data_IF_898804270221
#
_entry.id   IF_898804270221
#
_cell.length_a   1.000
_cell.length_b   1.000
_cell.length_c   1.000
_cell.angle_alpha   90.00
_cell.angle_beta   90.00
_cell.angle_gamma   90.00
#
_symmetry.space_group_name_H-M   'P 1'
#
loop_
_entity.id
_entity.type
_entity.pdbx_description
1 polymer ?
#
# COMPACT_ATOMS: atom_id res chain seq x y z
N UNK A 1 -17.91 -55.19 -6.77
CA UNK A 1 -17.84 -56.41 -7.75
C UNK A 1 -16.60 -56.82 -8.53
N UNK A 2 -15.52 -55.46 -8.17
CA UNK A 2 -13.89 -55.85 -9.23
C UNK A 2 -13.70 -56.83 -8.35
N UNK A 3 -13.54 -56.52 -6.99
CA UNK A 3 -12.84 -57.49 -6.02
C UNK A 3 -13.58 -58.91 -5.75
N UNK A 4 -15.18 -59.13 -5.97
CA UNK A 4 -15.66 -60.38 -6.27
C UNK A 4 -15.30 -61.32 -7.48
N UNK A 5 -14.93 -60.19 -8.37
CA UNK A 5 -14.49 -61.08 -10.05
C UNK A 5 -13.21 -61.10 -9.61
N UNK A 6 -12.04 -60.61 -9.11
CA UNK A 6 -11.02 -60.77 -8.83
C UNK A 6 -10.57 -62.29 -7.53
N UNK A 7 -11.06 -62.29 -6.47
CA UNK A 7 -11.33 -63.06 -5.26
C UNK A 7 -11.76 -64.89 -5.65
N UNK A 8 -12.57 -64.40 -6.66
CA UNK A 8 -13.89 -65.88 -7.21
C UNK A 8 -12.87 -66.46 -8.72
N UNK A 9 -12.80 -65.34 -9.72
CA UNK A 9 -13.04 -65.90 -10.80
C UNK A 9 -11.12 -65.55 -11.31
N UNK A 10 -10.57 -64.84 -10.34
CA UNK A 10 -8.70 -64.56 -11.05
C UNK A 10 -8.52 -63.90 -12.18
N UNK A 11 -9.93 -63.60 -13.51
CA UNK A 11 -9.99 -62.81 -14.16
C UNK A 11 -9.78 -61.61 -14.30
N UNK A 12 -7.99 -61.47 -14.35
CA UNK A 12 -7.86 -59.59 -14.45
C UNK A 12 -8.53 -58.78 -15.44
N UNK A 13 -8.33 -59.62 -16.81
CA UNK A 13 -8.55 -58.52 -17.89
C UNK A 13 -10.57 -58.18 -17.61
N UNK A 14 -10.95 -58.70 -17.06
CA UNK A 14 -12.84 -58.18 -16.76
C UNK A 14 -12.36 -57.32 -15.47
N UNK A 15 -11.54 -57.80 -14.37
CA UNK A 15 -11.21 -56.99 -13.22
C UNK A 15 -10.84 -55.55 -13.84
N UNK A 16 -9.77 -55.55 -14.61
CA UNK A 16 -9.42 -54.37 -15.67
C UNK A 16 -10.58 -53.41 -16.37
N UNK A 17 -11.48 -54.10 -17.08
CA UNK A 17 -12.79 -53.11 -17.28
C UNK A 17 -13.60 -52.57 -16.41
N UNK A 18 -13.92 -53.07 -15.57
CA UNK A 18 -14.77 -52.26 -14.49
C UNK A 18 -13.72 -51.37 -13.85
N UNK A 19 -12.64 -51.60 -13.24
CA UNK A 19 -11.92 -50.43 -13.39
C UNK A 19 -11.76 -49.14 -14.34
N UNK A 20 -11.82 -49.25 -15.36
CA UNK A 20 -11.68 -48.20 -16.08
C UNK A 20 -12.75 -47.90 -16.54
N UNK A 21 -14.34 -48.22 -16.59
CA UNK A 21 -15.46 -47.74 -16.14
C UNK A 21 -15.64 -47.18 -14.93
N UNK A 22 -15.20 -47.79 -13.66
CA UNK A 22 -15.13 -46.64 -12.51
C UNK A 22 -14.21 -45.14 -12.87
N UNK A 23 -13.08 -45.55 -13.44
CA UNK A 23 -11.92 -44.45 -13.42
C UNK A 23 -12.82 -43.57 -14.43
N UNK A 24 -13.84 -43.56 -15.27
CA UNK A 24 -14.70 -42.49 -16.52
C UNK A 24 -15.23 -42.02 -15.79
N UNK A 25 -16.29 -42.44 -14.21
CA UNK A 25 -17.08 -41.67 -13.27
C UNK A 25 -16.48 -40.78 -12.16
N UNK A 26 -14.91 -41.13 -11.97
CA UNK A 26 -14.71 -40.53 -10.98
C UNK A 26 -13.81 -39.21 -11.29
N UNK A 27 -14.42 -38.40 -10.65
CA UNK A 27 -14.57 -36.67 -11.56
C UNK A 27 -13.50 -35.93 -9.60
N UNK A 28 -13.49 -36.90 -8.56
CA UNK A 28 -13.33 -36.17 -7.72
C UNK A 28 -11.81 -36.90 -6.59
N UNK A 29 -11.12 -35.61 -6.34
CA UNK A 29 -9.62 -36.87 -5.66
C UNK A 29 -9.93 -37.50 -4.88
N UNK A 30 -10.81 -37.68 -3.92
CA UNK A 30 -11.16 -38.95 -3.07
C UNK A 30 -11.60 -39.78 -3.72
N UNK A 31 -12.47 -39.62 -4.70
CA UNK A 31 -13.17 -40.77 -5.77
C UNK A 31 -11.76 -41.52 -6.26
N UNK A 32 -10.86 -40.85 -7.18
CA UNK A 32 -9.61 -41.26 -8.01
C UNK A 32 -8.58 -41.91 -6.64
N UNK A 33 -8.46 -41.29 -5.78
CA UNK A 33 -7.53 -42.26 -4.57
C UNK A 33 -8.00 -43.32 -3.92
N UNK A 34 -9.42 -43.26 -3.77
CA UNK A 34 -10.05 -44.76 -3.46
C UNK A 34 -9.84 -45.76 -4.72
N UNK A 35 -9.92 -45.23 -6.01
CA UNK A 35 -9.65 -46.11 -7.18
C UNK A 35 -8.50 -46.51 -7.53
N UNK A 36 -7.46 -45.66 -7.29
CA UNK A 36 -6.05 -46.03 -7.19
C UNK A 36 -5.39 -46.93 -6.27
N UNK A 37 -6.02 -47.14 -5.18
CA UNK A 37 -5.92 -48.07 -3.92
C UNK A 37 -6.38 -49.60 -4.15
N UNK A 38 -7.82 -49.46 -4.73
CA UNK A 38 -8.50 -50.56 -5.27
C UNK A 38 -7.45 -51.35 -6.41
N UNK A 39 -7.24 -50.33 -7.04
CA UNK A 39 -6.31 -50.92 -8.28
C UNK A 39 -4.76 -51.29 -7.84
N UNK A 40 -4.42 -50.64 -6.89
CA UNK A 40 -3.13 -51.29 -6.21
C UNK A 40 -3.23 -52.33 -6.02
N UNK A 41 -4.05 -52.98 -4.76
CA UNK A 41 -4.64 -54.13 -4.39
C UNK A 41 -4.85 -55.24 -5.41
N UNK A 42 -5.85 -54.97 -6.01
CA UNK A 42 -6.51 -56.04 -6.98
C UNK A 42 -5.85 -56.20 -8.22
N UNK A 43 -4.95 -55.07 -9.10
CA UNK A 43 -4.02 -55.35 -9.96
C UNK A 43 -2.78 -55.44 -10.15
N UNK A 44 -2.19 -54.74 -8.92
CA UNK A 44 -0.85 -54.46 -8.82
C UNK A 44 0.16 -53.86 -9.92
N UNK A 45 -0.46 -52.96 -10.61
CA UNK A 45 -0.35 -52.58 -11.65
C UNK A 45 -0.07 -50.68 -10.92
N UNK A 46 1.54 -50.36 -10.89
CA UNK A 46 1.95 -49.46 -11.01
C UNK A 46 1.56 -48.31 -11.67
N UNK A 47 2.00 -48.43 -12.78
CA UNK A 47 1.75 -47.93 -14.15
C UNK A 47 0.32 -46.93 -13.86
N UNK A 48 -0.41 -47.72 -13.76
CA UNK A 48 -2.19 -47.59 -13.72
C UNK A 48 -2.10 -46.93 -12.19
N UNK A 49 -1.44 -47.38 -11.48
CA UNK A 49 -2.35 -46.72 -10.04
C UNK A 49 -1.44 -44.81 -10.14
N UNK A 50 -0.81 -45.06 -10.46
CA UNK A 50 0.02 -43.68 -10.13
C UNK A 50 -0.58 -42.67 -11.43
N UNK A 51 -0.99 -43.26 -12.71
CA UNK A 51 -1.73 -42.54 -13.39
C UNK A 51 -3.41 -42.05 -13.32
N UNK A 52 -3.67 -42.72 -12.28
CA UNK A 52 -4.95 -42.20 -10.95
C UNK A 52 -4.47 -41.36 -9.94
N UNK A 53 -3.43 -41.61 -9.33
CA UNK A 53 -2.89 -40.45 -8.47
C UNK A 53 -2.91 -39.33 -8.96
N UNK A 54 -1.82 -39.64 -10.48
CA UNK A 54 -1.59 -38.01 -11.13
C UNK A 54 -3.09 -37.11 -11.20
N UNK A 55 -4.20 -37.70 -12.09
CA UNK A 55 -5.79 -37.38 -12.17
C UNK A 55 -6.03 -36.75 -10.86
N UNK A 56 -5.97 -37.40 -9.56
CA UNK A 56 -6.50 -37.21 -8.66
C UNK A 56 -5.57 -35.57 -7.59
N UNK A 57 -4.35 -35.76 -8.39
CA UNK A 57 -3.45 -34.45 -7.98
C UNK A 57 -3.69 -33.13 -8.72
N UNK A 58 -4.60 -33.41 -10.20
CA UNK A 58 -5.21 -32.41 -10.83
C UNK A 58 -6.71 -32.11 -10.63
N UNK A 59 -7.06 -32.96 -9.84
CA UNK A 59 -8.67 -32.92 -9.38
C UNK A 59 -8.59 -32.15 -7.91
N UNK A 60 -7.43 -32.09 -7.30
CA UNK A 60 -7.19 -31.71 -5.96
C UNK A 60 -7.65 -29.74 -5.79
N UNK A 61 -8.47 -29.77 -5.36
CA UNK A 61 -9.29 -28.16 -4.59
C UNK A 61 -8.69 -27.68 -3.97
N UNK A 62 -8.80 -28.54 -2.71
CA UNK A 62 -7.83 -28.29 -1.43
C UNK A 62 -6.99 -28.72 -0.66
N UNK A 63 -6.28 -28.26 0.46
CA UNK A 63 -5.79 -28.85 1.25
C UNK A 63 -5.74 -30.39 1.54
N UNK A 64 -6.87 -30.36 1.97
CA UNK A 64 -7.20 -32.00 2.71
C UNK A 64 -7.49 -33.01 1.60
N UNK A 65 -7.93 -32.24 0.62
CA UNK A 65 -7.69 -33.28 -1.04
C UNK A 65 -6.00 -33.54 -1.15
N UNK A 66 -5.18 -32.83 -0.76
CA UNK A 66 -3.82 -32.92 -1.13
C UNK A 66 -3.40 -33.74 -0.05
N UNK A 67 -3.82 -33.33 1.41
CA UNK A 67 -3.23 -34.95 2.50
C UNK A 67 -3.72 -36.11 2.13
N UNK A 68 -4.75 -36.62 1.60
CA UNK A 68 -5.16 -37.73 1.38
C UNK A 68 -4.10 -38.49 0.13
N UNK A 69 -4.21 -37.78 -0.61
CA UNK A 69 -3.12 -38.32 -1.86
C UNK A 69 -2.09 -38.57 -1.37
N UNK A 70 -1.25 -37.73 -0.40
CA UNK A 70 -0.08 -37.65 0.23
C UNK A 70 -0.23 -38.77 1.17
N UNK A 71 -0.52 -39.05 2.02
CA UNK A 71 -1.15 -40.60 2.58
C UNK A 71 -1.02 -41.62 1.97
N UNK A 72 -1.56 -41.56 0.94
CA UNK A 72 -1.71 -42.89 -0.21
C UNK A 72 -0.54 -43.13 -0.46
N UNK A 73 0.53 -41.87 -0.97
CA UNK A 73 1.50 -42.27 -1.27
C UNK A 73 2.02 -42.50 -0.75
N UNK A 74 2.00 -41.85 1.08
CA UNK A 74 2.71 -42.99 1.91
C UNK A 74 2.98 -44.19 2.31
N UNK A 75 2.30 -44.81 1.55
CA UNK A 75 1.62 -46.17 2.39
C UNK A 75 1.96 -46.83 1.22
N UNK A 76 2.35 -46.93 0.00
CA UNK A 76 2.37 -47.44 -1.39
C UNK A 76 4.41 -47.18 -1.94
N UNK A 77 4.97 -48.12 -2.63
CA UNK A 77 6.13 -47.60 -2.96
C UNK A 77 5.90 -46.30 -4.07
N UNK A 78 6.23 -45.49 -3.91
CA UNK A 78 6.22 -44.01 -4.05
C UNK A 78 6.98 -43.67 -5.61
N UNK A 79 6.03 -43.49 -6.48
CA UNK A 79 7.21 -42.37 -7.51
C UNK A 79 7.86 -40.98 -7.06
N UNK A 80 8.56 -41.04 -6.70
CA UNK A 80 9.19 -40.00 -6.51
C UNK A 80 8.95 -38.59 -7.34
N UNK A 81 8.72 -38.03 -8.44
CA UNK A 81 8.35 -37.44 -9.55
C UNK A 81 6.89 -36.99 -8.76
N UNK A 82 5.91 -38.44 -8.96
CA UNK A 82 4.63 -37.59 -8.51
C UNK A 82 4.59 -37.72 -7.10
N UNK A 83 5.14 -37.96 -5.97
CA UNK A 83 5.39 -37.28 -4.73
C UNK A 83 5.42 -35.83 -4.66
N UNK A 84 6.60 -35.39 -5.26
CA UNK A 84 6.80 -33.65 -5.79
C UNK A 84 5.82 -33.37 -6.42
N UNK A 85 5.24 -34.23 -7.06
CA UNK A 85 4.02 -32.78 -7.80
C UNK A 85 2.85 -32.70 -7.11
N UNK A 86 2.43 -33.86 -5.70
CA UNK A 86 1.78 -34.04 -5.39
C UNK A 86 1.71 -32.62 -4.23
N UNK A 87 3.41 -33.04 -3.33
CA UNK A 87 3.55 -32.15 -2.22
C UNK A 87 3.99 -30.34 -2.88
N UNK A 88 4.07 -30.60 -4.21
CA UNK A 88 3.82 -29.02 -4.58
C UNK A 88 2.71 -28.28 -4.61
N UNK A 89 1.58 -29.54 -5.23
CA UNK A 89 0.26 -28.95 -5.36
C UNK A 89 -0.37 -28.69 -3.92
N UNK A 90 -0.11 -29.63 -2.98
CA UNK A 90 -0.35 -29.58 -1.36
C UNK A 90 0.09 -28.06 -0.95
N UNK A 91 1.19 -27.54 -1.62
CA UNK A 91 2.15 -26.41 -1.22
C UNK A 91 1.18 -24.95 -1.42
N UNK A 92 0.93 -25.08 -2.45
CA UNK A 92 0.37 -24.20 -3.41
C UNK A 92 -1.24 -24.23 -2.82
N UNK A 93 -2.05 -25.47 -1.74
CA UNK A 93 -3.60 -25.06 -1.59
C UNK A 93 -3.43 -24.62 0.10
N UNK A 94 -2.16 -24.79 0.55
CA UNK A 94 -1.86 -24.30 2.18
C UNK A 94 -2.60 -22.96 2.60
N UNK A 95 -3.64 -22.86 3.31
CA UNK A 95 -4.04 -21.21 4.07
C UNK A 95 -3.09 -20.69 5.03
N UNK A 96 -2.97 -22.03 5.88
CA UNK A 96 -2.13 -21.56 7.35
C UNK A 96 -0.61 -22.18 7.28
N UNK A 97 0.37 -21.54 8.17
CA UNK A 97 1.41 -21.62 8.41
C UNK A 97 1.36 -23.53 8.80
N UNK A 98 0.66 -23.84 9.67
CA UNK A 98 0.59 -25.09 9.96
C UNK A 98 0.28 -25.61 9.10
N UNK A 99 0.20 -25.54 8.08
CA UNK A 99 -0.37 -26.53 6.70
C UNK A 99 0.93 -26.86 6.08
N UNK A 100 1.88 -25.35 5.87
CA UNK A 100 3.09 -25.30 5.12
C UNK A 100 4.31 -25.93 5.86
N UNK A 101 4.29 -26.20 7.34
CA UNK A 101 5.13 -26.96 8.17
C UNK A 101 4.95 -28.61 7.88
N UNK A 102 3.47 -28.89 8.05
CA UNK A 102 3.00 -30.10 7.38
C UNK A 102 3.77 -30.64 6.42
N UNK A 103 3.36 -30.01 5.10
CA UNK A 103 3.62 -30.25 4.26
C UNK A 103 5.23 -30.42 3.85
N UNK A 104 5.77 -29.56 4.57
CA UNK A 104 7.62 -29.68 4.48
C UNK A 104 8.00 -30.53 5.69
N UNK A 105 7.23 -31.40 6.74
CA UNK A 105 7.33 -33.19 7.52
C UNK A 105 7.36 -33.69 6.09
N UNK A 106 5.93 -33.72 5.56
CA UNK A 106 5.52 -34.78 4.72
C UNK A 106 6.36 -35.13 3.60
N UNK A 107 7.20 -33.97 2.98
CA UNK A 107 8.36 -33.83 1.98
C UNK A 107 9.47 -34.71 2.75
N UNK A 108 10.14 -34.27 3.54
CA UNK A 108 11.25 -35.20 4.07
C UNK A 108 10.88 -36.48 3.77
N UNK A 109 9.79 -36.98 3.91
CA UNK A 109 9.38 -38.31 4.40
C UNK A 109 9.30 -39.19 3.27
N UNK A 110 8.47 -38.19 2.29
CA UNK A 110 8.14 -38.98 0.88
C UNK A 110 9.29 -39.09 -0.13
N UNK A 111 10.44 -37.81 -0.51
CA UNK A 111 11.54 -37.55 -1.11
C UNK A 111 12.34 -37.12 -0.06
N UNK A 112 13.02 -38.78 0.62
CA UNK A 112 14.35 -38.58 1.46
C UNK A 112 15.70 -38.32 0.66
N UNK A 113 16.20 -36.86 1.22
CA UNK A 113 17.26 -36.57 0.13
C UNK A 113 17.28 -35.44 -1.20
N UNK A 114 15.71 -35.27 -1.18
CA UNK A 114 15.36 -33.97 -1.75
C UNK A 114 14.74 -33.16 -0.99
N UNK A 115 15.84 -31.63 -1.27
CA UNK A 115 14.92 -30.89 0.32
C UNK A 115 14.47 -29.33 -0.74
N UNK A 116 13.82 -29.85 -1.81
CA UNK A 116 13.14 -29.00 -2.94
C UNK A 116 12.08 -28.29 -1.83
N UNK A 117 11.17 -29.20 -2.05
CA UNK A 117 10.06 -28.76 -1.10
C UNK A 117 10.11 -27.92 0.21
N UNK A 118 10.74 -28.78 0.51
CA UNK A 118 11.06 -28.48 2.17
C UNK A 118 11.88 -27.04 2.33
N UNK A 119 12.66 -26.35 1.44
CA UNK A 119 13.35 -25.48 1.17
C UNK A 119 12.22 -24.11 1.12
N UNK A 120 11.08 -24.65 0.10
CA UNK A 120 10.31 -23.82 -0.45
C UNK A 120 9.24 -23.70 0.47
N UNK A 121 8.69 -24.77 1.31
CA UNK A 121 7.60 -24.81 2.20
C UNK A 121 8.62 -23.89 3.40
N UNK A 122 9.90 -24.19 3.88
CA UNK A 122 10.01 -22.95 4.92
C UNK A 122 10.58 -22.13 4.51
N UNK A 123 10.72 -21.16 3.32
CA UNK A 123 10.80 -19.89 3.02
C UNK A 123 9.12 -19.33 2.92
N UNK A 124 8.16 -19.90 2.29
CA UNK A 124 6.90 -19.97 2.45
C UNK A 124 6.15 -19.65 3.84
N UNK A 125 6.91 -20.51 4.85
CA UNK A 125 6.77 -20.60 6.36
C UNK A 125 7.13 -19.22 6.92
N UNK A 126 8.81 -18.65 6.52
CA UNK A 126 8.97 -17.42 7.39
C UNK A 126 8.77 -16.15 7.07
N UNK A 127 8.21 -15.95 5.15
CA UNK A 127 7.33 -14.94 4.64
C UNK A 127 6.19 -15.19 5.35
N UNK A 128 5.55 -15.53 5.98
CA UNK A 128 4.14 -15.51 6.30
C UNK A 128 4.13 -16.00 8.11
N UNK A 129 4.48 -15.81 8.66
CA UNK A 129 4.87 -16.01 10.25
C UNK A 129 4.22 -14.58 10.45
N UNK A 130 2.99 -14.82 11.37
CA UNK A 130 2.17 -14.09 12.25
C UNK A 130 2.07 -13.91 13.80
N UNK A 131 2.88 -14.71 14.59
CA UNK A 131 2.95 -15.16 16.02
C UNK A 131 4.48 -15.92 16.16
N UNK A 132 4.25 -15.46 17.45
CA UNK A 132 6.06 -16.15 18.41
C UNK A 132 5.80 -17.42 18.40
N UNK A 133 4.71 -18.09 18.29
CA UNK A 133 4.22 -19.34 18.74
C UNK A 133 4.62 -20.56 16.87
N UNK A 134 3.98 -19.67 15.94
CA UNK A 134 4.60 -19.96 15.15
C UNK A 134 5.62 -19.68 14.38
N UNK A 135 6.71 -18.64 14.98
CA UNK A 135 8.02 -18.50 14.66
C UNK A 135 8.98 -19.53 15.07
N UNK A 136 8.66 -20.09 16.50
CA UNK A 136 8.87 -21.06 17.19
C UNK A 136 8.58 -22.56 16.53
N UNK A 137 7.70 -22.93 16.13
CA UNK A 137 7.47 -23.94 15.17
C UNK A 137 8.28 -23.88 13.84
N UNK A 138 8.44 -22.46 13.31
CA UNK A 138 8.82 -22.37 12.09
C UNK A 138 10.69 -22.86 12.27
N UNK A 139 11.14 -22.29 13.43
CA UNK A 139 12.50 -22.31 14.04
C UNK A 139 12.58 -23.82 14.30
N UNK A 140 11.99 -24.62 15.00
CA UNK A 140 11.61 -26.12 15.53
C UNK A 140 12.03 -27.00 14.37
N UNK A 141 11.18 -26.49 13.25
CA UNK A 141 10.97 -27.47 11.89
C UNK A 141 12.21 -27.01 11.11
N UNK A 142 13.02 -25.92 11.04
CA UNK A 142 13.85 -25.97 10.06
C UNK A 142 15.76 -26.67 10.55
N UNK A 143 15.58 -26.83 11.94
CA UNK A 143 16.54 -27.14 12.38
C UNK A 143 16.56 -28.74 12.07
N UNK A 144 15.12 -29.35 12.32
CA UNK A 144 14.47 -30.53 12.42
C UNK A 144 14.69 -31.34 10.88
N UNK A 145 14.22 -30.70 9.91
CA UNK A 145 14.84 -30.75 8.68
C UNK A 145 15.60 -30.33 7.86
N UNK A 146 16.15 -29.36 8.23
CA UNK A 146 17.44 -28.82 7.01
C UNK A 146 18.88 -28.61 8.63
N UNK A 147 18.71 -29.21 9.23
CA UNK A 147 19.88 -28.92 10.23
C UNK A 147 21.31 -28.80 9.41
N UNK A 148 21.97 -29.22 8.40
CA UNK A 148 22.62 -28.45 8.20
C UNK A 148 23.02 -27.46 7.21
N UNK A 149 21.99 -26.81 6.96
CA UNK A 149 21.49 -25.06 6.60
C UNK A 149 21.42 -24.60 7.82
N UNK A 150 23.11 -23.91 7.85
CA UNK A 150 23.15 -23.08 9.27
C UNK A 150 22.99 -21.98 8.93
N UNK A 151 23.11 -21.05 7.56
CA UNK A 151 22.79 -19.91 7.05
C UNK A 151 20.98 -19.40 7.91
N UNK A 152 20.09 -20.21 7.20
CA UNK A 152 18.50 -20.28 7.48
C UNK A 152 18.84 -20.40 9.18
N UNK A 153 19.24 -21.15 9.52
CA UNK A 153 18.89 -21.31 10.98
C UNK A 153 19.22 -20.34 11.87
N UNK A 154 20.56 -19.85 11.38
CA UNK A 154 21.34 -18.57 12.26
C UNK A 154 19.61 -17.21 11.87
N UNK A 155 19.58 -17.16 10.88
CA UNK A 155 18.67 -16.05 10.59
C UNK A 155 17.42 -16.35 11.24
N UNK A 156 16.75 -18.03 11.25
CA UNK A 156 15.32 -17.99 11.77
C UNK A 156 16.06 -17.89 13.10
N UNK A 157 16.99 -18.15 13.87
CA UNK A 157 17.11 -18.11 15.13
C UNK A 157 17.00 -16.68 15.75
N UNK A 158 17.69 -15.90 15.30
CA UNK A 158 17.97 -14.36 15.01
C UNK A 158 16.61 -13.74 15.34
N UNK A 159 15.68 -13.87 13.93
CA UNK A 159 14.27 -13.78 14.58
C UNK A 159 13.43 -13.96 15.32
N UNK A 160 13.54 -15.27 15.57
CA UNK A 160 12.93 -15.71 16.69
C UNK A 160 13.22 -15.12 18.35
N UNK A 161 14.85 -14.96 18.41
CA UNK A 161 16.12 -14.37 19.72
C UNK A 161 14.93 -12.99 19.49
N UNK A 162 14.36 -12.01 18.56
CA UNK A 162 14.14 -10.68 18.39
C UNK A 162 12.62 -10.91 18.95
N UNK A 163 12.07 -11.40 18.48
CA UNK A 163 10.72 -11.68 18.76
C UNK A 163 10.51 -12.08 20.27
N UNK A 164 11.35 -12.73 20.76
CA UNK A 164 11.13 -13.19 22.14
C UNK A 164 11.49 -11.79 23.34
N UNK A 165 12.71 -11.51 22.78
CA UNK A 165 12.71 -10.21 23.85
C UNK A 165 12.03 -9.06 23.57
N UNK A 166 11.29 -9.05 22.35
CA UNK A 166 10.05 -7.98 22.10
C UNK A 166 8.53 -7.93 22.88
N UNK A 167 8.41 -9.59 23.50
CA UNK A 167 7.27 -10.15 24.35
C UNK A 167 7.33 -9.07 25.42
N UNK A 168 7.86 -9.14 26.31
CA UNK A 168 7.78 -8.32 26.89
C UNK A 168 6.87 -6.82 27.07
N UNK A 169 7.94 -6.40 25.79
CA UNK A 169 7.24 -4.53 25.30
C UNK A 169 5.88 -5.06 24.45
N UNK A 170 5.47 -6.00 23.86
CA UNK A 170 4.06 -6.08 23.73
C UNK A 170 2.94 -6.34 24.78
N UNK A 171 3.60 -6.56 25.51
CA UNK A 171 3.17 -6.85 26.93
C UNK A 171 2.74 -5.44 27.56
N UNK A 172 3.67 -4.80 27.74
CA UNK A 172 3.49 -3.76 28.04
C UNK A 172 2.78 -2.42 26.72
N UNK A 173 2.80 -2.71 25.80
CA UNK A 173 1.64 -1.63 24.42
C UNK A 173 0.51 -2.55 24.60
N UNK A 174 0.31 -3.57 25.51
CA UNK A 174 -1.15 -4.25 25.58
C UNK A 174 -1.68 -3.46 26.67
N UNK A 175 -0.99 -3.49 28.13
CA UNK A 175 -1.51 -2.98 28.96
C UNK A 175 -1.71 -0.97 28.71
N UNK A 176 -0.88 -0.50 28.11
CA UNK A 176 -0.75 0.99 28.10
C UNK A 176 -2.03 1.09 27.20
N UNK A 177 -2.54 0.31 25.85
CA UNK A 177 -3.90 0.25 25.00
C UNK A 177 -5.10 0.30 25.77
N UNK A 178 -4.85 -0.28 26.88
CA UNK A 178 -6.17 -0.27 27.62
C UNK A 178 -6.48 0.53 28.48
N UNK A 179 -5.47 1.21 28.69
CA UNK A 179 -5.42 2.76 29.59
C UNK A 179 -6.13 3.89 28.40
N UNK A 180 -5.78 3.89 27.00
CA UNK A 180 -5.91 4.66 26.28
C UNK A 180 -7.93 5.21 25.82
N UNK A 181 -8.24 6.68 25.52
CA UNK A 181 -8.96 6.51 25.16
C UNK A 181 -9.24 7.84 24.30
N UNK A 182 -8.26 8.56 23.82
CA UNK A 182 -8.33 9.44 22.82
C UNK A 182 -7.51 9.42 21.19
N UNK A 183 -8.22 9.39 20.51
CA UNK A 183 -7.52 9.07 19.10
C UNK A 183 -5.96 9.21 19.03
N UNK A 184 -5.84 10.34 19.34
CA UNK A 184 -4.20 10.90 19.67
C UNK A 184 -3.39 9.84 20.01
N UNK A 185 -3.77 9.33 20.91
CA UNK A 185 -3.06 8.44 22.10
C UNK A 185 -2.92 6.53 21.13
N UNK A 186 -3.60 6.36 20.92
CA UNK A 186 -3.52 5.26 19.71
C UNK A 186 -2.76 5.60 18.62
N UNK A 187 -2.62 6.73 18.17
CA UNK A 187 -1.80 6.95 16.62
C UNK A 187 -0.63 6.79 17.73
N UNK A 188 -0.27 7.60 18.36
CA UNK A 188 1.27 7.74 19.22
C UNK A 188 1.94 6.23 19.48
N UNK A 189 0.59 5.42 19.80
CA UNK A 189 1.40 3.98 20.25
C UNK A 189 1.52 3.40 19.16
N UNK A 190 0.77 3.13 18.03
CA UNK A 190 0.86 2.76 16.70
C UNK A 190 2.60 3.26 16.23
N UNK A 191 3.06 4.35 15.91
CA UNK A 191 4.34 4.74 16.03
C UNK A 191 5.22 4.04 16.99
N UNK A 192 5.23 3.92 17.89
CA UNK A 192 6.18 3.43 19.32
C UNK A 192 5.74 1.99 19.17
N UNK A 193 4.67 1.16 18.31
CA UNK A 193 4.71 -0.37 17.82
C UNK A 193 5.83 -0.16 16.61
N UNK A 194 5.61 0.58 15.54
CA UNK A 194 6.31 0.21 14.50
C UNK A 194 7.90 0.88 14.69
N UNK A 195 7.94 1.75 15.82
CA UNK A 195 9.68 1.66 15.72
C UNK A 195 10.14 1.18 16.57
N UNK A 196 9.83 0.60 17.74
CA UNK A 196 10.33 -0.67 18.25
C UNK A 196 9.93 -2.17 18.03
N UNK A 197 9.11 -2.68 17.56
CA UNK A 197 8.62 -4.02 16.98
C UNK A 197 8.50 -4.20 15.58
N UNK A 198 8.44 -3.19 14.93
CA UNK A 198 8.58 -3.28 13.16
C UNK A 198 7.10 -3.81 12.77
N UNK A 199 5.80 -4.34 13.79
CA UNK A 199 4.63 -5.17 13.90
C UNK A 199 3.81 -3.41 13.41
N UNK A 200 3.69 -3.52 11.98
CA UNK A 200 2.41 -2.79 11.18
C UNK A 200 1.29 -3.05 11.41
N UNK A 201 0.99 -5.05 11.46
CA UNK A 201 -0.09 -5.08 11.39
C UNK A 201 -0.94 -4.57 13.20
N UNK A 202 -0.40 -4.51 14.35
CA UNK A 202 -0.02 -4.29 15.69
C UNK A 202 -0.76 -2.77 15.35
N UNK A 203 0.06 -1.74 14.62
CA UNK A 203 -0.42 -0.58 14.23
C UNK A 203 -1.50 -0.28 13.87
N UNK A 204 -1.99 -0.87 12.57
CA UNK A 204 -3.13 -0.97 12.07
C UNK A 204 -4.35 -1.13 12.75
N UNK A 205 -4.27 -2.39 13.46
CA UNK A 205 -5.24 -2.30 15.19
C UNK A 205 -5.76 -0.80 15.47
N UNK A 206 -4.95 -0.50 16.38
CA UNK A 206 -4.45 0.96 17.02
C UNK A 206 -5.11 1.98 16.22
N UNK A 207 -4.77 2.36 14.89
CA UNK A 207 -4.82 3.39 14.13
C UNK A 207 -6.32 3.49 13.52
N UNK A 208 -6.80 1.80 13.61
CA UNK A 208 -8.33 1.57 13.34
C UNK A 208 -9.15 1.79 14.42
N UNK A 209 -8.33 1.91 15.80
CA UNK A 209 -9.58 1.78 17.06
C UNK A 209 -9.53 3.60 17.11
N UNK A 210 -8.64 4.24 16.76
CA UNK A 210 -8.13 5.46 16.42
C UNK A 210 -9.22 6.06 15.31
N UNK A 211 -9.79 5.70 14.59
CA UNK A 211 -10.56 6.29 13.35
C UNK A 211 -12.18 5.95 13.98
N UNK A 212 -11.96 4.77 14.21
CA UNK A 212 -13.61 4.53 14.97
C UNK A 212 -14.05 5.47 15.82
N UNK A 213 -13.10 6.01 17.05
CA UNK A 213 -13.20 7.28 18.22
C UNK A 213 -13.42 8.37 17.86
N UNK A 214 -12.35 8.62 15.87
CA UNK A 214 -13.12 9.89 15.20
C UNK A 214 -14.13 10.02 14.89
N UNK A 215 -14.90 8.83 14.40
CA UNK A 215 -16.38 8.67 13.75
C UNK A 215 -17.16 8.73 14.97
N UNK A 216 -17.02 8.11 15.66
CA UNK A 216 -18.12 8.29 16.84
C UNK A 216 -18.36 9.77 17.42
N UNK A 217 -17.30 10.50 17.53
CA UNK A 217 -17.61 11.99 17.87
C UNK A 217 -18.47 12.88 17.20
N UNK A 218 -18.94 12.22 16.04
CA UNK A 218 -19.59 12.60 14.51
C UNK A 218 -19.40 13.65 14.16
N UNK A 219 -18.25 14.66 14.03
CA UNK A 219 -17.65 15.51 13.62
C UNK A 219 -16.35 15.76 12.71
N UNK A 220 -16.52 15.72 11.19
CA UNK A 220 -15.08 15.94 10.86
C UNK A 220 -14.40 16.98 10.74
N UNK A 221 -12.94 17.17 11.45
CA UNK A 221 -11.90 18.10 11.51
C UNK A 221 -10.94 17.69 11.08
N UNK A 222 -10.33 18.14 9.73
CA UNK A 222 -8.94 17.88 9.07
C UNK A 222 -7.62 17.90 10.38
N UNK A 223 -7.69 18.79 11.54
CA UNK A 223 -7.05 18.73 12.30
C UNK A 223 -6.66 17.86 13.01
N UNK A 224 -7.86 17.20 13.41
CA UNK A 224 -7.84 15.66 13.99
C UNK A 224 -7.75 14.61 13.14
N UNK A 225 -7.66 14.15 12.33
CA UNK A 225 -7.56 13.96 11.03
C UNK A 225 -6.14 13.19 10.58
N UNK A 226 -5.85 14.56 10.34
CA UNK A 226 -4.31 14.70 9.70
C UNK A 226 -3.07 14.29 10.34
N UNK A 227 -3.15 13.79 11.34
CA UNK A 227 -2.31 12.70 12.77
C UNK A 227 -2.48 11.23 11.81
N UNK A 228 -4.03 11.00 11.65
CA UNK A 228 -3.90 10.12 11.27
C UNK A 228 -3.69 9.44 9.69
N UNK A 229 -3.84 10.40 8.99
CA UNK A 229 -3.72 10.51 7.76
C UNK A 229 -2.48 10.12 7.20
N UNK A 230 -1.44 10.65 8.55
CA UNK A 230 -0.18 10.75 8.05
C UNK A 230 0.39 8.90 8.76
N UNK A 231 0.18 8.70 9.39
CA UNK A 231 -0.12 7.55 10.13
C UNK A 231 -0.02 6.26 9.11
N UNK A 232 -1.49 6.09 8.69
CA UNK A 232 -1.66 5.51 7.96
C UNK A 232 -0.32 5.60 6.95
N UNK A 233 -0.19 6.47 6.29
CA UNK A 233 0.60 6.61 5.29
C UNK A 233 1.87 6.49 5.25
N UNK A 234 2.75 6.59 6.37
CA UNK A 234 3.56 6.34 6.55
C UNK A 234 4.19 5.33 7.50
N UNK A 235 3.41 4.68 8.30
CA UNK A 235 3.42 3.17 9.60
C UNK A 235 2.93 2.35 8.81
N UNK A 236 2.06 2.09 8.31
CA UNK A 236 0.80 0.95 7.71
C UNK A 236 1.30 1.03 6.32
N UNK A 237 1.56 2.03 5.56
CA UNK A 237 1.40 2.32 3.75
C UNK A 237 0.28 1.45 3.25
N UNK A 238 -1.36 1.58 3.85
CA UNK A 238 -2.72 0.71 3.64
C UNK A 238 -3.22 2.18 2.22
N UNK A 239 -2.86 1.64 0.79
CA UNK A 239 -2.82 2.60 -0.17
C UNK A 239 -4.60 3.07 0.01
N UNK A 240 -5.27 2.25 -0.08
CA UNK A 240 -6.48 2.09 0.02
C UNK A 240 -7.51 2.44 0.87
N UNK A 241 -7.03 2.24 2.09
CA UNK A 241 -7.42 2.91 3.65
C UNK A 241 -6.98 4.37 3.40
N UNK A 242 -5.78 5.03 2.96
CA UNK A 242 -4.95 6.58 3.18
C UNK A 242 -6.00 7.21 1.99
N UNK A 243 -6.72 6.58 0.75
CA UNK A 243 -7.53 7.10 0.01
C UNK A 243 -8.77 7.31 -0.02
N UNK A 244 -9.16 6.68 1.06
CA UNK A 244 -10.48 6.81 2.11
C UNK A 244 -10.49 8.00 2.76
N UNK A 245 -9.57 7.78 3.20
CA UNK A 245 -9.01 9.09 4.33
C UNK A 245 -9.01 10.58 3.53
N UNK A 246 -7.99 10.31 2.70
CA UNK A 246 -8.35 11.30 1.75
C UNK A 246 -9.42 12.17 1.22
N UNK A 247 -10.37 11.12 0.72
CA UNK A 247 -11.54 11.85 0.07
C UNK A 247 -12.40 12.21 1.25
N UNK A 248 -12.53 11.05 2.42
CA UNK A 248 -13.56 12.06 3.72
C UNK A 248 -12.89 13.41 3.96
N UNK A 249 -11.52 14.09 4.14
CA UNK A 249 -10.88 15.02 4.38
C UNK A 249 -11.09 16.19 2.51
N UNK A 250 -11.18 15.49 1.49
CA UNK A 250 -11.54 16.40 0.69
C UNK A 250 -13.24 16.92 0.48
N UNK A 251 -13.64 15.76 0.99
CA UNK A 251 -15.27 16.19 1.08
C UNK A 251 -15.63 16.99 1.85
N UNK A 252 -15.03 16.97 2.98
CA UNK A 252 -15.26 17.90 4.29
C UNK A 252 -14.51 19.78 3.86
N UNK A 253 -13.62 19.82 3.10
CA UNK A 253 -12.85 20.71 2.98
C UNK A 253 -13.73 21.93 1.85
N UNK A 254 -14.26 23.12 2.31
CA UNK A 254 -15.07 23.95 2.42
C UNK A 254 -14.43 25.32 1.87
N UNK A 255 -13.33 25.10 2.07
CA UNK A 255 -12.44 26.55 1.61
C UNK A 255 -11.16 26.03 1.16
N UNK A 256 -10.75 27.01 -0.27
CA UNK A 256 -9.52 26.83 -0.17
C UNK A 256 -8.05 26.82 0.89
N UNK A 257 -8.35 27.12 2.13
CA UNK A 257 -7.70 27.29 3.16
C UNK A 257 -7.17 25.56 3.27
N UNK A 258 -8.21 24.79 3.63
CA UNK A 258 -8.55 23.22 4.35
C UNK A 258 -7.89 22.72 3.07
N UNK A 259 -8.13 23.05 1.34
CA UNK A 259 -7.99 22.24 0.28
C UNK A 259 -6.06 22.67 0.26
N UNK A 260 -5.54 23.31 0.72
CA UNK A 260 -4.27 23.80 0.11
C UNK A 260 -3.21 22.49 1.34
N UNK A 261 -4.42 23.04 2.51
CA UNK A 261 -3.59 22.17 3.79
C UNK A 261 -3.69 20.83 3.68
N UNK A 262 -4.40 20.13 3.29
CA UNK A 262 -4.74 18.72 3.01
C UNK A 262 -3.84 18.63 1.75
N UNK A 263 -3.48 19.09 0.30
CA UNK A 263 -2.25 18.68 -0.37
C UNK A 263 -1.15 19.37 0.10
N UNK A 264 -0.92 20.05 1.67
CA UNK A 264 0.46 20.01 1.76
C UNK A 264 0.81 19.28 2.43
N UNK A 265 -0.01 18.33 3.43
CA UNK A 265 -0.07 17.40 4.12
C UNK A 265 0.33 16.37 3.45
N UNK A 266 -0.12 15.68 2.06
CA UNK A 266 -0.37 15.02 1.45
C UNK A 266 1.38 15.15 0.57
N UNK A 267 1.53 16.21 0.15
CA UNK A 267 2.47 16.82 -0.34
C UNK A 267 4.11 15.72 0.40
N UNK A 268 3.97 17.03 1.07
CA UNK A 268 4.88 16.98 2.17
C UNK A 268 5.15 16.27 3.18
N UNK A 269 4.29 15.48 4.00
CA UNK A 269 4.58 14.65 5.20
C UNK A 269 4.15 13.21 4.91
N UNK A 270 3.84 12.72 3.62
CA UNK A 270 3.82 11.52 3.41
C UNK A 270 4.93 11.26 2.78
N UNK A 271 5.80 9.85 3.23
CA UNK A 271 6.69 8.73 2.66
C UNK A 271 6.56 8.54 0.90
N UNK A 272 5.76 7.83 1.03
CA UNK A 272 5.21 8.00 -0.39
C UNK A 272 5.02 9.30 -1.35
N UNK A 273 6.01 10.01 -2.01
CA UNK A 273 5.69 11.45 -2.21
C UNK A 273 5.38 11.27 -3.83
N UNK A 274 5.30 10.04 -4.35
CA UNK A 274 4.55 10.30 -5.42
C UNK A 274 2.67 9.79 -5.71
N UNK A 275 2.49 9.33 -4.80
CA UNK A 275 0.76 9.07 -4.54
C UNK A 275 0.51 10.66 -3.88
N UNK A 276 1.39 11.18 -2.97
CA UNK A 276 1.15 12.44 -2.48
C UNK A 276 0.92 12.88 -3.56
N UNK A 277 2.04 13.30 -4.68
CA UNK A 277 1.79 14.67 -5.57
C UNK A 277 0.57 14.27 -6.08
N UNK A 278 0.50 12.66 -6.61
CA UNK A 278 -0.97 12.21 -7.09
C UNK A 278 -2.28 12.79 -6.37
N UNK A 279 -2.57 12.67 -5.31
CA UNK A 279 -3.36 12.83 -4.59
C UNK A 279 -3.93 14.76 -4.42
N UNK A 280 -2.51 15.81 -4.75
CA UNK A 280 -2.12 16.62 -4.49
C UNK A 280 -2.56 17.50 -5.87
N UNK A 281 -2.20 16.58 -6.60
CA UNK A 281 -2.99 16.86 -8.21
C UNK A 281 -4.67 16.77 -8.48
N UNK A 282 -5.22 16.23 -7.92
CA UNK A 282 -6.52 15.76 -7.90
C UNK A 282 -7.36 16.92 -7.28
N UNK A 283 -7.04 17.46 -5.82
CA UNK A 283 -7.37 18.34 -4.72
C UNK A 283 -7.38 19.62 -6.00
N UNK A 284 -6.29 19.80 -6.53
CA UNK A 284 -5.96 21.06 -6.54
C UNK A 284 -6.56 21.56 -8.43
N UNK A 285 -7.10 20.15 -9.17
CA UNK A 285 -7.64 20.31 -9.89
C UNK A 285 -9.45 20.43 -10.08
N UNK A 286 -9.36 19.43 -9.11
CA UNK A 286 -10.95 19.57 -8.24
C UNK A 286 -11.31 21.07 -7.88
N UNK A 287 -10.19 21.71 -7.54
CA UNK A 287 -10.33 23.20 -6.79
C UNK A 287 -10.54 24.29 -8.11
N UNK A 288 -9.49 24.22 -9.34
CA UNK A 288 -9.22 24.55 -10.69
C UNK A 288 -10.84 24.65 -10.93
N UNK A 289 -11.45 23.68 -11.25
CA UNK A 289 -12.61 23.35 -11.89
C UNK A 289 -13.94 23.89 -11.47
N UNK A 290 -13.90 24.49 -9.95
CA UNK A 290 -14.81 25.34 -8.95
C UNK A 290 -14.86 26.65 -9.54
N UNK A 291 -13.38 27.49 -9.24
CA UNK A 291 -12.83 28.32 -9.83
C UNK A 291 -13.12 28.54 -11.09
N UNK A 292 -13.55 28.03 -12.40
CA UNK A 292 -13.82 28.02 -13.57
C UNK A 292 -15.02 28.09 -13.73
N UNK A 293 -15.94 27.05 -13.08
CA UNK A 293 -17.27 27.58 -13.07
C UNK A 293 -18.15 28.15 -12.31
N UNK A 294 -17.46 29.08 -11.77
CA UNK A 294 -18.13 30.19 -10.76
C UNK A 294 -17.42 31.12 -10.86
N UNK A 295 -17.83 32.34 -10.31
CA UNK A 295 -17.13 33.86 -10.35
C UNK A 295 -16.11 34.06 -9.55
N UNK A 296 -14.90 33.30 -9.61
CA UNK A 296 -13.71 33.45 -9.00
C UNK A 296 -13.10 34.73 -9.42
N UNK A 297 -12.50 35.45 -8.45
CA UNK A 297 -11.29 36.64 -8.08
C UNK A 297 -10.44 35.91 -9.02
N UNK A 298 -9.35 37.13 -9.54
CA UNK A 298 -7.81 37.19 -9.77
C UNK A 298 -6.84 36.24 -8.38
N UNK A 299 -7.58 36.33 -7.38
CA UNK A 299 -6.68 36.78 -5.88
C UNK A 299 -7.19 34.80 -5.38
N UNK A 300 -8.06 34.44 -6.57
CA UNK A 300 -8.46 33.05 -5.89
C UNK A 300 -7.30 31.95 -7.13
N UNK A 301 -7.48 32.62 -8.23
CA UNK A 301 -6.46 32.05 -9.31
C UNK A 301 -4.75 32.17 -8.77
N UNK A 302 -4.47 33.54 -8.17
CA UNK A 302 -3.19 33.21 -7.90
C UNK A 302 -3.24 32.67 -6.39
N UNK A 303 -3.86 32.39 -5.79
CA UNK A 303 -3.63 31.36 -4.66
C UNK A 303 -3.79 29.63 -5.18
N UNK A 304 -4.75 29.72 -6.01
CA UNK A 304 -4.18 28.15 -6.14
C UNK A 304 -2.44 28.15 -7.41
N UNK A 305 -2.39 28.84 -8.17
CA UNK A 305 -0.92 28.73 -8.80
C UNK A 305 0.01 28.56 -8.30
N UNK A 306 0.21 29.30 -7.11
CA UNK A 306 1.04 29.35 -5.79
C UNK A 306 0.92 27.98 -5.49
N UNK A 307 0.03 27.24 -4.37
CA UNK A 307 -0.46 26.33 -3.89
C UNK A 307 0.23 24.83 -5.12
N UNK A 308 0.27 25.25 -6.47
CA UNK A 308 0.62 24.69 -7.27
C UNK A 308 1.91 24.22 -7.27
N UNK A 309 2.61 25.60 -7.57
CA UNK A 309 4.15 25.67 -7.40
C UNK A 309 4.69 24.72 -6.60
N UNK A 310 4.13 25.43 -5.06
CA UNK A 310 5.03 24.97 -3.78
C UNK A 310 4.64 23.68 -3.38
N UNK A 311 3.62 22.87 -3.72
CA UNK A 311 3.45 21.52 -3.29
C UNK A 311 3.55 20.45 -4.45
N UNK A 312 3.53 20.65 -5.65
CA UNK A 312 3.41 19.79 -7.13
C UNK A 312 4.72 20.13 -7.91
N UNK A 313 5.57 21.46 -7.34
CA UNK A 313 7.07 22.08 -8.42
C UNK A 313 6.36 21.90 -9.98
N UNK A 314 4.86 22.51 -10.22
CA UNK A 314 4.73 22.20 -11.45
C UNK A 314 4.46 23.67 -12.18
N UNK A 315 5.92 23.94 -13.19
CA UNK A 315 5.66 25.35 -12.96
C UNK A 315 4.85 25.58 -14.23
N UNK A 316 4.48 24.63 -15.71
CA UNK A 316 3.27 24.78 -16.79
C UNK A 316 2.14 25.28 -16.16
N UNK A 317 1.49 24.12 -15.31
CA UNK A 317 0.61 24.36 -14.49
C UNK A 317 -0.13 25.56 -13.40
N UNK A 318 1.06 25.90 -13.12
CA UNK A 318 1.31 27.17 -12.05
C UNK A 318 1.26 28.13 -13.22
N UNK A 319 1.78 28.78 -14.14
CA UNK A 319 1.75 29.42 -15.11
C UNK A 319 -0.02 29.75 -15.94
N UNK A 320 -0.51 28.54 -16.60
CA UNK A 320 -1.36 28.09 -16.87
C UNK A 320 -2.75 28.94 -16.22
N UNK A 321 -2.52 28.63 -14.70
CA UNK A 321 -3.85 29.09 -13.63
C UNK A 321 -3.45 30.39 -13.55
N UNK A 322 -2.14 31.14 -13.75
CA UNK A 322 -1.71 32.04 -13.76
C UNK A 322 -2.53 33.26 -14.12
N UNK A 323 -2.01 32.78 -15.65
CA UNK A 323 -2.78 33.49 -17.02
C UNK A 323 -4.38 33.09 -17.12
N UNK A 324 -5.14 32.36 -16.30
CA UNK A 324 -6.73 32.20 -16.28
C UNK A 324 -6.80 33.62 -15.14
N UNK A 325 -6.61 33.81 -13.92
CA UNK A 325 -5.82 34.75 -13.00
C UNK A 325 -6.28 35.92 -14.02
N UNK A 326 -5.11 36.57 -15.02
CA UNK A 326 -4.79 37.51 -15.74
C UNK A 326 -6.30 38.08 -16.51
N UNK A 327 -6.77 37.21 -17.19
CA UNK A 327 -8.17 37.15 -17.96
C UNK A 327 -8.88 38.20 -17.15
N UNK A 328 -9.04 37.88 -15.73
CA UNK A 328 -9.66 38.47 -14.93
C UNK A 328 -9.37 39.77 -13.98
N UNK A 329 -7.85 40.16 -14.40
CA UNK A 329 -7.54 41.37 -13.73
C UNK A 329 -7.94 42.61 -14.20
N UNK A 330 -8.29 43.52 -13.34
CA UNK A 330 -8.80 44.50 -13.40
C UNK A 330 -8.35 45.98 -12.83
N UNK A 331 -7.53 46.09 -11.82
CA UNK A 331 -6.65 46.81 -11.17
C UNK A 331 -5.19 46.47 -11.17
N UNK A 332 -4.37 47.70 -10.78
CA UNK A 332 -2.60 47.75 -10.50
C UNK A 332 -2.27 46.40 -9.50
N UNK A 333 -3.42 46.23 -8.32
CA UNK A 333 -2.97 45.66 -7.36
C UNK A 333 -3.11 43.84 -8.10
N UNK A 334 -4.01 43.72 -8.62
CA UNK A 334 -3.84 42.51 -9.53
C UNK A 334 -2.74 41.96 -10.21
N UNK A 335 -2.14 43.06 -10.95
CA UNK A 335 -1.63 42.70 -11.87
C UNK A 335 0.08 42.76 -11.35
N UNK A 336 0.50 43.36 -10.31
CA UNK A 336 1.47 43.52 -9.44
C UNK A 336 1.66 42.70 -9.08
N UNK A 337 0.47 41.84 -8.02
CA UNK A 337 0.83 40.74 -7.29
C UNK A 337 1.03 39.15 -8.16
N UNK A 338 0.46 39.29 -9.44
CA UNK A 338 0.94 38.31 -9.85
C UNK A 338 2.61 38.77 -10.89
N UNK A 339 2.64 39.64 -10.81
CA UNK A 339 3.86 39.80 -11.31
C UNK A 339 4.67 39.68 -10.13
N UNK A 340 5.18 39.76 -9.17
CA UNK A 340 5.48 39.32 -7.55
C UNK A 340 5.90 37.70 -7.98
N UNK A 341 4.48 37.29 -7.78
CA UNK A 341 4.67 35.59 -8.15
C UNK A 341 5.34 35.02 -9.18
N UNK A 342 5.40 35.83 -10.73
CA UNK A 342 6.20 35.08 -11.77
C UNK A 342 7.47 35.53 -11.52
N UNK A 343 8.01 36.78 -10.79
CA UNK A 343 9.49 36.80 -10.45
C UNK A 343 10.11 35.99 -9.31
N UNK A 344 8.87 35.70 -8.30
CA UNK A 344 9.56 34.55 -7.47
C UNK A 344 9.96 33.46 -7.94
N UNK A 345 8.80 32.84 -9.10
CA UNK A 345 9.56 31.63 -10.11
C UNK A 345 9.72 31.91 -11.16
N UNK A 346 10.90 32.96 -10.97
CA UNK A 346 12.15 33.61 -12.25
C UNK A 346 11.35 33.45 -13.61
N UNK A 347 10.74 33.64 -13.77
CA UNK A 347 9.86 34.44 -15.10
C UNK A 347 10.22 36.07 -14.99
N UNK A 348 10.87 36.23 -15.14
CA UNK A 348 11.36 37.83 -15.31
C UNK A 348 10.42 38.13 -16.58
N UNK A 349 10.35 37.26 -18.15
CA UNK A 349 9.48 38.34 -18.72
C UNK A 349 7.86 38.18 -18.39
N UNK A 350 7.36 37.11 -17.94
CA UNK A 350 5.85 37.58 -17.54
C UNK A 350 6.02 38.43 -16.26
N UNK A 351 6.65 38.63 -15.54
CA UNK A 351 6.96 39.64 -14.50
C UNK A 351 6.87 40.96 -14.94
N UNK A 352 7.98 41.48 -15.82
CA UNK A 352 7.87 42.60 -16.70
C UNK A 352 6.96 43.04 -17.50
N UNK A 353 6.32 42.07 -18.20
CA UNK A 353 4.89 42.24 -18.79
C UNK A 353 3.84 42.41 -17.82
N UNK A 354 3.70 42.04 -16.92
CA UNK A 354 2.72 42.04 -15.84
C UNK A 354 2.63 43.34 -15.15
N UNK A 355 4.42 44.03 -14.55
CA UNK A 355 4.24 45.36 -14.01
C UNK A 355 3.31 46.49 -15.31
N UNK A 356 4.10 46.08 -16.71
CA UNK A 356 3.14 47.11 -17.56
C UNK A 356 2.03 47.21 -17.32
N UNK A 357 1.30 46.10 -17.29
CA UNK A 357 0.10 45.56 -17.24
C UNK A 357 -0.47 46.63 -15.90
N UNK A 358 0.20 46.46 -14.87
CA UNK A 358 -0.07 47.17 -13.71
C UNK A 358 -0.04 48.73 -13.74
N UNK A 359 1.08 49.39 -14.44
CA UNK A 359 1.10 50.70 -14.76
C UNK A 359 0.40 51.05 -15.47
N UNK A 360 -0.26 50.47 -16.36
CA UNK A 360 -1.77 51.10 -17.91
C UNK A 360 -2.84 51.27 -16.46
N UNK A 361 -2.48 49.96 -15.80
CA UNK A 361 -4.28 50.01 -15.02
C UNK A 361 -4.21 51.36 -13.86
N UNK A 362 -3.23 52.14 -13.29
CA UNK A 362 -2.81 53.27 -12.47
C UNK A 362 -4.25 54.30 -13.39
N UNK A 363 -5.15 54.74 -12.42
CA UNK A 363 -5.97 55.66 -13.21
C UNK A 363 -5.28 57.17 -12.55
N UNK A 364 -4.34 57.00 -11.54
CA UNK A 364 -3.70 58.54 -10.95
C UNK A 364 -2.70 58.09 -10.57
N UNK A 365 -2.02 59.63 -9.80
CA UNK A 365 -0.43 59.72 -8.93
C UNK A 365 0.00 58.95 -7.98
N UNK A 366 -1.65 58.67 -7.08
CA UNK A 366 -1.68 57.86 -5.77
C UNK A 366 -1.26 56.53 -6.27
N UNK A 367 -2.34 55.75 -7.14
CA UNK A 367 -1.82 54.44 -7.76
C UNK A 367 -0.80 54.00 -8.24
N UNK A 368 -0.44 54.97 -8.96
CA UNK A 368 1.26 55.44 -9.79
C UNK A 368 2.26 55.02 -8.26
N UNK A 369 2.34 55.89 -7.35
CA UNK A 369 3.07 55.69 -6.04
C UNK A 369 2.82 54.53 -5.12
N UNK A 370 1.71 53.75 -5.22
CA UNK A 370 1.21 52.85 -4.25
C UNK A 370 2.03 51.28 -5.26
N UNK A 371 1.93 51.29 -6.49
CA UNK A 371 2.76 50.42 -7.85
C UNK A 371 4.17 50.36 -7.38
N UNK A 372 4.77 51.80 -7.29
CA UNK A 372 6.00 52.50 -6.96
C UNK A 372 6.71 51.22 -5.94
N UNK A 373 5.70 51.62 -5.14
CA UNK A 373 6.15 51.02 -3.42
C UNK A 373 6.20 49.37 -3.27
N UNK A 374 5.22 48.48 -4.26
CA UNK A 374 4.94 47.46 -4.57
C UNK A 374 6.14 46.90 -5.30
N UNK A 375 6.45 47.36 -5.97
CA UNK A 375 7.73 47.37 -7.11
C UNK A 375 9.09 47.16 -6.26
N UNK A 376 9.30 48.03 -5.38
CA UNK A 376 10.02 48.24 -4.71
C UNK A 376 10.78 47.38 -3.45
N UNK A 377 9.14 46.96 -2.88
CA UNK A 377 9.17 45.91 -1.78
C UNK A 377 9.58 44.37 -2.71
N UNK A 378 9.20 43.95 -4.11
CA UNK A 378 9.08 43.14 -4.55
C UNK A 378 10.68 42.93 -5.28
N UNK A 379 11.78 43.95 -4.92
CA UNK A 379 13.34 44.20 -5.60
C UNK A 379 13.61 44.32 -7.21
N UNK A 380 12.47 44.95 -7.69
CA UNK A 380 12.21 45.63 -8.85
C UNK A 380 12.20 47.22 -8.74
N UNK A 381 14.01 47.38 -9.62
CA UNK A 381 13.92 48.61 -10.07
C UNK A 381 13.37 49.22 -11.23
N UNK A 382 12.72 49.60 -10.91
CA UNK A 382 12.02 50.24 -12.17
C UNK A 382 11.96 51.79 -12.10
N UNK A 383 12.15 52.78 -13.52
CA UNK A 383 12.28 53.87 -13.62
C UNK A 383 11.06 54.68 -13.47
N UNK A 384 9.37 54.26 -12.75
CA UNK A 384 8.57 54.68 -11.95
C UNK A 384 9.26 54.80 -10.51
N UNK A 385 10.20 53.57 -10.00
CA UNK A 385 10.01 54.03 -8.68
C UNK A 385 11.53 55.02 -8.42
N UNK A 386 12.00 55.31 -9.80
CA UNK A 386 13.08 56.23 -9.18
C UNK A 386 12.08 57.46 -9.56
N UNK A 387 11.26 57.56 -10.38
CA UNK A 387 10.31 59.25 -10.82
C UNK A 387 9.31 59.35 -9.42
N UNK A 388 9.24 58.43 -8.47
CA UNK A 388 8.17 58.51 -7.33
C UNK A 388 9.26 58.73 -6.45
N UNK A 389 10.89 58.64 -5.98
CA UNK A 389 11.32 58.86 -5.25
C UNK A 389 12.34 60.45 -5.35
N UNK A 390 12.29 60.72 -6.77
CA UNK A 390 12.67 62.39 -7.35
C UNK A 390 11.16 63.15 -6.73
N UNK A 391 9.92 62.42 -6.61
CA UNK A 391 8.61 63.51 -6.33
C UNK A 391 8.90 64.24 -4.76
N UNK A 392 9.36 63.19 -4.37
CA UNK A 392 9.22 63.30 -2.14
C UNK A 392 10.54 64.35 -2.00
N UNK A 393 11.77 64.55 -3.06
CA UNK A 393 12.57 65.29 -2.98
C UNK A 393 12.48 66.88 -3.50
N UNK A 394 10.80 67.35 -3.89
CA UNK A 394 10.66 68.70 -4.46
C UNK A 394 10.34 69.48 -3.46
N UNK A 395 10.83 69.59 -2.38
CA UNK A 395 10.63 71.22 -1.40
C UNK A 395 10.69 71.95 -1.81
N UNK A 396 9.54 72.43 -3.11
CA UNK A 396 9.42 74.42 -3.18
C UNK A 396 10.58 75.26 -2.63
N UNK A 397 11.04 75.51 -3.59
CA UNK A 397 12.03 76.63 -3.53
C UNK A 397 11.45 78.08 -3.83
N UNK A 398 10.58 78.57 -2.46
CA UNK A 398 9.90 79.70 -2.79
C UNK A 398 11.17 80.80 -3.32
N UNK A 399 10.53 81.89 -4.24
CA UNK A 399 11.15 82.92 -4.34
C UNK A 399 9.96 83.97 -4.19
#
# INVERSE_FOLDING_TARGET
>A
MAKAVNDNLGDKDRVASIYAAAEAKATTAAALVSLAGEVNTALQDPAKTNALYTKAVDACKVYTDATSILEALAKNPTDAALANTALQKALELTDTNAQVLDVAQRAQKLTPGDTTVVVQALDKAEANVSSLDEMRKLANASKQLLAGDAERNDRIGGKLAKREASQARYTEFQNQEKTLTRPNQFIALAGAVVEELEDTSYASQLLTTAEEKMQAAGTFSFAAYQPLIVSVGNLVKDKAWLARLLNLAANNSNTFAQVRNLGETVSKQLSDTEFGKTWTQQFYTAQLAKLDSGNASTFEYNKLAKAVKEHLDDDAQAQMILDKGEAKAQSHFHFAYMAELAQKWGNGSKAESLYAKATAACQDASQQRELADLMRKAGVISTLAQAATQSQGGKGTYW
#
